data_IF_914129543945
#
_entry.id   IF_914129543945
#
_cell.length_a   1.000
_cell.length_b   1.000
_cell.length_c   1.000
_cell.angle_alpha   90.00
_cell.angle_beta   90.00
_cell.angle_gamma   90.00
#
_symmetry.space_group_name_H-M   'P 1'
#
loop_
_entity.id
_entity.type
_entity.pdbx_description
1 polymer ?
#
# COMPACT_ATOMS: atom_id res chain seq x y z
N UNK A 1 -19.00 -35.79 15.14
CA UNK A 1 -17.43 -35.58 14.93
C UNK A 1 -17.61 -34.62 14.06
N UNK A 2 -17.08 -32.95 14.76
CA UNK A 2 -16.56 -31.83 14.28
C UNK A 2 -15.30 -31.51 13.45
N UNK A 3 -15.55 -31.49 12.15
CA UNK A 3 -14.34 -31.29 11.74
C UNK A 3 -13.63 -29.32 12.11
N UNK A 4 -13.10 -29.72 12.59
CA UNK A 4 -12.07 -28.08 12.88
C UNK A 4 -11.69 -28.05 11.50
N UNK A 5 -12.38 -26.81 10.85
CA UNK A 5 -11.84 -26.05 10.02
C UNK A 5 -10.42 -25.26 9.96
N UNK A 6 -9.32 -26.14 10.12
CA UNK A 6 -8.26 -24.93 10.04
C UNK A 6 -8.35 -23.52 10.00
N UNK A 7 -9.04 -22.61 10.72
CA UNK A 7 -8.73 -21.30 10.52
C UNK A 7 -7.19 -21.27 9.94
N UNK A 8 -7.13 -21.02 8.46
CA UNK A 8 -5.86 -20.50 7.71
C UNK A 8 -6.16 -18.71 8.44
N UNK A 9 -5.18 -18.58 9.37
CA UNK A 9 -5.07 -17.23 9.63
C UNK A 9 -5.50 -16.54 8.73
N UNK A 10 -6.69 -15.39 8.52
CA UNK A 10 -6.65 -15.00 7.31
C UNK A 10 -6.02 -13.10 7.28
N UNK A 11 -4.76 -13.45 6.87
CA UNK A 11 -3.49 -12.51 6.67
C UNK A 11 -2.69 -12.73 5.52
N UNK A 12 -2.44 -11.31 5.13
CA UNK A 12 -1.65 -10.97 3.78
C UNK A 12 -0.31 -11.57 3.57
N UNK A 13 -0.41 -12.82 2.73
CA UNK A 13 0.85 -13.46 2.70
C UNK A 13 1.84 -12.51 1.63
N UNK A 14 2.98 -12.90 2.33
CA UNK A 14 4.01 -12.46 1.30
C UNK A 14 5.37 -12.96 1.27
N UNK A 15 5.35 -13.86 0.55
CA UNK A 15 6.74 -15.14 0.35
C UNK A 15 7.72 -14.27 -0.30
N UNK A 16 7.91 -13.09 -1.11
CA UNK A 16 9.05 -12.28 -1.80
C UNK A 16 9.61 -11.87 -0.47
N UNK A 17 9.03 -10.93 0.69
CA UNK A 17 9.29 -9.96 1.69
C UNK A 17 9.81 -10.96 2.40
N UNK A 18 9.15 -12.01 3.30
CA UNK A 18 9.25 -13.22 3.80
C UNK A 18 11.28 -13.85 3.11
N UNK A 19 11.01 -14.34 2.18
CA UNK A 19 12.50 -14.37 1.54
C UNK A 19 13.76 -13.50 1.51
N UNK A 20 13.36 -11.96 1.16
CA UNK A 20 14.59 -11.24 0.55
C UNK A 20 14.51 -9.92 1.64
N UNK A 21 13.97 -10.47 2.83
CA UNK A 21 13.59 -9.44 3.57
C UNK A 21 15.35 -8.98 4.65
N UNK A 22 15.85 -10.22 5.00
CA UNK A 22 17.02 -10.12 5.57
C UNK A 22 18.03 -8.93 4.52
N UNK A 23 18.37 -9.33 2.94
CA UNK A 23 19.15 -9.42 2.44
C UNK A 23 18.75 -7.28 2.35
N UNK A 24 17.31 -7.49 1.72
CA UNK A 24 16.92 -5.81 2.09
C UNK A 24 17.03 -5.02 2.96
N UNK A 25 17.34 -5.10 4.18
CA UNK A 25 17.24 -4.28 5.24
C UNK A 25 19.01 -4.74 5.54
N UNK A 26 19.41 -5.45 5.27
CA UNK A 26 21.15 -5.55 5.37
C UNK A 26 21.33 -4.39 4.04
N UNK A 27 20.91 -4.23 2.79
CA UNK A 27 21.58 -2.86 1.95
C UNK A 27 20.84 -1.80 2.36
N UNK A 28 19.51 -1.84 2.83
CA UNK A 28 19.06 -0.17 3.62
C UNK A 28 19.73 0.20 4.75
N UNK A 29 20.61 -0.48 5.44
CA UNK A 29 21.96 -0.40 6.50
C UNK A 29 22.79 0.02 5.73
N UNK A 30 23.15 -0.35 4.88
CA UNK A 30 24.66 0.30 4.24
C UNK A 30 24.22 1.44 3.61
N UNK A 31 23.00 1.79 3.15
CA UNK A 31 22.82 3.36 3.13
C UNK A 31 21.95 4.26 4.27
N UNK A 32 22.51 3.74 5.55
CA UNK A 32 22.10 4.52 6.66
C UNK A 32 20.78 4.70 7.25
N UNK A 33 19.81 3.64 6.92
CA UNK A 33 18.75 3.21 6.87
C UNK A 33 18.54 2.66 8.59
N UNK A 34 19.41 2.50 9.18
CA UNK A 34 19.46 2.04 10.78
C UNK A 34 18.36 2.16 11.74
N UNK A 35 17.86 3.35 11.77
CA UNK A 35 16.68 4.00 12.30
C UNK A 35 15.37 2.85 11.71
N UNK A 36 15.39 3.05 10.44
CA UNK A 36 13.99 2.55 9.89
C UNK A 36 14.11 1.15 9.89
N UNK A 37 14.79 0.73 10.14
CA UNK A 37 14.80 -1.09 10.28
C UNK A 37 15.12 -1.53 11.56
N UNK A 38 15.15 -0.85 12.82
CA UNK A 38 14.53 -0.43 14.03
C UNK A 38 13.13 -0.74 13.87
N UNK A 39 12.37 0.36 13.41
CA UNK A 39 11.22 0.48 13.13
C UNK A 39 10.36 -0.58 12.59
N UNK A 40 10.32 -1.03 11.59
CA UNK A 40 10.89 -2.47 10.89
C UNK A 40 10.72 -3.50 11.22
N UNK A 41 11.68 -3.88 12.44
CA UNK A 41 11.39 -5.18 13.05
C UNK A 41 10.02 -5.23 14.19
N UNK A 42 10.17 -3.44 14.57
CA UNK A 42 9.05 -3.40 15.08
C UNK A 42 7.81 -3.84 14.93
N UNK A 43 7.55 -2.81 13.54
CA UNK A 43 6.62 -3.39 12.30
C UNK A 43 6.24 -4.89 12.24
N UNK A 44 6.92 -5.04 11.70
CA UNK A 44 7.01 -6.98 11.41
C UNK A 44 6.44 -7.81 13.23
N UNK A 45 6.66 -7.44 13.96
CA UNK A 45 6.16 -7.90 15.19
C UNK A 45 4.68 -7.29 15.61
N UNK A 46 4.13 -6.54 14.64
CA UNK A 46 2.51 -6.31 14.51
C UNK A 46 2.66 -4.88 15.03
N UNK A 47 3.15 -4.09 15.46
CA UNK A 47 3.15 -2.72 16.20
C UNK A 47 2.97 -1.54 14.77
N UNK A 48 1.52 -0.88 14.85
CA UNK A 48 1.09 -0.19 14.16
C UNK A 48 2.00 1.20 14.09
N UNK A 49 2.20 1.46 15.48
CA UNK A 49 3.27 3.22 15.00
C UNK A 49 4.55 3.34 14.21
N UNK A 50 5.37 1.74 14.73
CA UNK A 50 6.29 1.57 14.14
C UNK A 50 6.08 1.02 12.93
N UNK A 51 5.11 0.79 12.18
CA UNK A 51 4.73 0.33 10.68
C UNK A 51 4.61 1.46 9.86
N UNK A 52 3.64 2.60 10.37
CA UNK A 52 3.61 4.31 9.95
C UNK A 52 4.56 4.92 9.90
N UNK A 53 5.12 4.65 11.05
CA UNK A 53 6.66 6.01 11.44
C UNK A 53 7.57 5.10 10.39
N UNK A 54 8.14 3.85 9.77
CA UNK A 54 9.08 2.95 9.13
C UNK A 54 8.12 3.99 7.82
N UNK A 55 7.08 3.63 7.34
CA UNK A 55 6.77 4.42 5.79
C UNK A 55 6.93 6.14 5.59
N UNK A 56 6.43 6.30 6.87
CA UNK A 56 6.88 7.99 6.65
C UNK A 56 8.37 8.44 6.52
N UNK A 57 9.59 7.52 7.21
CA UNK A 57 10.95 7.96 7.41
C UNK A 57 11.27 6.96 5.86
N UNK A 58 10.70 5.98 4.61
CA UNK A 58 11.11 6.28 3.67
C UNK A 58 10.13 6.64 2.76
N UNK A 59 8.87 7.44 2.60
CA UNK A 59 8.40 8.68 2.41
C UNK A 59 9.33 10.07 2.05
N UNK A 60 9.99 10.46 3.45
CA UNK A 60 10.74 11.42 3.47
C UNK A 60 12.15 11.66 2.51
N UNK A 61 12.78 10.02 2.39
CA UNK A 61 13.97 9.44 1.59
C UNK A 61 13.14 9.92 0.22
N UNK A 62 12.31 9.04 -0.35
CA UNK A 62 11.93 9.46 -1.66
C UNK A 62 11.74 10.51 -2.39
N UNK A 63 11.36 11.60 -0.71
CA UNK A 63 11.02 12.90 -1.70
C UNK A 63 12.12 14.00 -1.16
N UNK A 64 13.37 13.69 -0.47
CA UNK A 64 14.22 14.16 -0.38
C UNK A 64 15.09 15.03 -1.50
N UNK A 65 14.70 14.20 -3.29
CA UNK A 65 15.67 14.81 -4.19
C UNK A 65 15.04 14.34 -5.46
N UNK A 66 15.32 15.21 -6.75
CA UNK A 66 15.12 14.81 -7.60
C UNK A 66 14.65 13.30 -7.73
N UNK A 67 13.80 12.73 -8.47
CA UNK A 67 13.41 11.33 -8.10
C UNK A 67 14.59 10.61 -8.83
N UNK A 68 15.32 11.03 -9.70
CA UNK A 68 16.29 10.35 -10.61
C UNK A 68 17.83 9.88 -9.27
N UNK A 69 17.28 11.05 -8.45
CA UNK A 69 19.14 10.69 -7.52
C UNK A 69 18.95 9.74 -6.35
N UNK A 70 17.03 9.71 -5.90
CA UNK A 70 16.83 8.75 -4.78
C UNK A 70 17.20 7.23 -5.60
N UNK A 71 18.57 6.93 -4.33
CA UNK A 71 18.47 5.50 -4.42
C UNK A 71 17.64 4.11 -4.50
N UNK A 72 16.84 3.29 -5.33
CA UNK A 72 16.48 2.35 -5.48
C UNK A 72 16.48 1.46 -4.48
N UNK A 73 16.85 1.10 -3.39
CA UNK A 73 16.80 1.01 -1.91
C UNK A 73 15.45 1.59 -1.22
N UNK A 74 15.43 2.73 -1.26
CA UNK A 74 14.24 3.21 -0.56
C UNK A 74 13.02 3.27 -1.10
N UNK A 75 13.15 2.65 -2.21
CA UNK A 75 11.78 2.32 -2.85
C UNK A 75 11.22 0.98 -2.15
N UNK A 76 12.09 0.17 -1.99
CA UNK A 76 11.99 -0.70 -1.20
C UNK A 76 11.64 -0.96 -0.05
N UNK A 77 11.78 0.03 0.58
CA UNK A 77 12.07 0.33 1.93
C UNK A 77 10.22 1.06 2.30
N UNK A 78 10.05 1.44 1.36
CA UNK A 78 8.64 1.77 1.15
C UNK A 78 7.74 0.99 0.81
N UNK A 79 7.97 0.18 -0.25
CA UNK A 79 7.42 -0.78 -0.47
C UNK A 79 7.35 -2.03 0.89
N UNK A 80 8.45 -2.20 1.84
CA UNK A 80 8.19 -3.19 2.80
C UNK A 80 7.05 -2.47 3.72
N UNK A 81 7.77 -1.35 4.16
CA UNK A 81 6.45 -0.41 5.21
C UNK A 81 4.92 -0.58 4.86
N UNK A 82 4.63 -0.07 3.48
CA UNK A 82 3.30 -0.64 2.85
C UNK A 82 2.75 -1.71 2.89
N UNK A 83 3.39 -2.77 2.86
CA UNK A 83 3.17 -4.27 3.39
C UNK A 83 2.42 -4.52 4.91
N UNK A 84 3.75 -4.05 5.58
CA UNK A 84 3.18 -3.91 6.87
C UNK A 84 2.14 -2.81 7.56
N UNK A 85 1.96 -2.05 7.02
CA UNK A 85 0.24 -0.84 7.49
C UNK A 85 -0.53 -1.82 6.49
N UNK A 86 -0.56 -2.30 5.63
CA UNK A 86 -1.88 -3.07 4.89
C UNK A 86 -2.05 -4.24 5.63
N UNK A 87 -0.96 -5.37 5.94
CA UNK A 87 -1.16 -6.23 6.93
C UNK A 87 -2.26 -5.87 8.13
N UNK A 88 -1.46 -4.95 9.31
CA UNK A 88 -2.54 -4.39 10.17
C UNK A 88 -3.70 -4.29 9.84
N UNK A 89 -4.35 -3.17 8.89
CA UNK A 89 -5.65 -2.48 8.60
C UNK A 89 -6.44 -3.94 7.87
N UNK A 90 -5.80 -5.41 7.35
CA UNK A 90 -6.07 -6.15 6.85
C UNK A 90 -6.48 -6.64 7.98
N UNK A 91 -5.84 -6.76 8.72
CA UNK A 91 -5.96 -7.55 10.05
C UNK A 91 -7.49 -7.08 10.77
N UNK A 92 -7.90 -5.60 11.33
CA UNK A 92 -8.24 -4.81 11.87
C UNK A 92 -10.05 -4.98 10.84
N UNK A 93 -9.75 -5.68 9.68
CA UNK A 93 -10.96 -5.61 8.89
C UNK A 93 -11.29 -4.29 7.94
N UNK A 94 -10.27 -3.30 7.82
CA UNK A 94 -10.13 -2.12 7.12
C UNK A 94 -9.74 -2.24 6.17
N UNK A 95 -10.12 -2.99 5.27
CA UNK A 95 -9.95 -3.77 3.49
C UNK A 95 -9.79 -2.69 3.03
N UNK A 96 -10.73 -1.40 3.00
CA UNK A 96 -10.37 -0.66 1.85
C UNK A 96 -9.00 -0.08 2.11
N UNK A 97 -8.80 0.70 3.29
CA UNK A 97 -7.81 0.70 3.66
C UNK A 97 -6.19 0.18 3.43
N UNK A 98 -6.20 -0.89 3.58
CA UNK A 98 -5.23 -1.50 2.86
C UNK A 98 -4.81 -1.44 1.51
N UNK A 99 -5.92 -1.83 0.83
CA UNK A 99 -5.63 -1.70 -0.27
C UNK A 99 -5.18 -0.14 -0.74
N UNK A 100 -5.62 0.91 -0.45
CA UNK A 100 -5.20 2.20 -0.85
C UNK A 100 -3.61 2.46 0.22
N UNK A 101 -3.23 1.38 0.86
CA UNK A 101 -2.10 1.81 1.42
C UNK A 101 -0.89 0.77 0.35
N UNK A 102 -1.51 -0.16 -0.20
CA UNK A 102 -0.74 -1.46 -1.47
C UNK A 102 -0.74 -0.95 -2.34
N UNK A 103 -1.87 0.18 -3.11
CA UNK A 103 -1.64 1.17 -4.61
C UNK A 103 -0.50 2.17 -4.37
N UNK A 104 -0.72 2.66 -3.07
CA UNK A 104 0.49 3.78 -2.65
C UNK A 104 1.98 2.63 -2.75
N UNK A 105 1.99 1.74 -2.53
CA UNK A 105 3.23 0.85 -2.63
C UNK A 105 3.66 0.74 -3.92
N UNK A 106 2.62 0.60 -5.06
CA UNK A 106 2.37 -0.02 -6.28
C UNK A 106 2.67 1.40 -6.91
N UNK A 107 2.33 2.20 -6.95
CA UNK A 107 2.73 3.38 -7.25
C UNK A 107 4.67 3.95 -6.96
N UNK A 108 4.61 3.91 -6.10
CA UNK A 108 6.21 4.72 -5.34
C UNK A 108 7.15 4.20 -5.06
N UNK A 109 6.97 2.52 -4.66
CA UNK A 109 7.78 1.54 -4.55
C UNK A 109 8.51 0.74 -5.42
N UNK A 110 9.47 -0.36 -4.88
CA UNK A 110 9.73 -0.89 -5.64
C UNK A 110 9.32 -2.09 -6.40
N UNK A 111 9.89 -2.68 -7.34
CA UNK A 111 9.50 -3.92 -8.44
C UNK A 111 10.01 -4.98 -7.52
N UNK A 112 10.61 -4.94 -6.88
CA UNK A 112 10.97 -6.12 -5.95
C UNK A 112 9.95 -7.08 -5.49
N UNK A 113 9.10 -5.83 -4.74
CA UNK A 113 7.70 -6.97 -3.83
C UNK A 113 6.44 -7.14 -4.86
N UNK A 114 6.27 -6.40 -6.11
CA UNK A 114 5.32 -6.47 -6.77
C UNK A 114 4.58 -7.93 -7.16
N UNK A 115 5.23 -8.86 -6.90
CA UNK A 115 4.14 -10.22 -6.88
C UNK A 115 3.45 -9.96 -5.55
N UNK A 116 3.83 -10.04 -3.98
CA UNK A 116 3.36 -9.67 -2.98
C UNK A 116 2.06 -9.02 -2.98
N UNK A 117 2.28 -7.66 -3.50
CA UNK A 117 1.90 -6.57 -3.69
C UNK A 117 0.30 -6.87 -4.47
N UNK A 118 0.85 -7.63 -5.46
CA UNK A 118 -0.40 -8.38 -6.63
C UNK A 118 -1.29 -9.02 -5.61
N UNK A 119 -0.60 -10.52 -5.11
CA UNK A 119 -1.44 -11.15 -3.57
C UNK A 119 -2.43 -10.09 -3.33
N UNK A 120 -1.36 -9.31 -2.19
CA UNK A 120 -2.31 -8.69 -0.88
C UNK A 120 -3.56 -7.76 -1.64
N UNK A 121 -3.58 -7.34 -3.25
CA UNK A 121 -4.67 -6.60 -3.16
C UNK A 121 -5.83 -7.44 -3.76
N UNK A 122 -5.63 -8.54 -4.51
CA UNK A 122 -6.42 -9.41 -5.00
C UNK A 122 -7.24 -9.97 -3.59
N UNK A 123 -6.47 -10.04 -2.54
CA UNK A 123 -6.46 -10.99 -1.13
C UNK A 123 -7.44 -9.67 -0.95
N UNK A 124 -7.14 -8.76 -0.60
CA UNK A 124 -8.18 -7.37 0.63
C UNK A 124 -9.67 -7.04 -0.61
N UNK A 125 -9.25 -7.25 -2.19
CA UNK A 125 -10.28 -6.84 -2.76
C UNK A 125 -11.09 -7.92 -2.76
N UNK A 126 -11.79 -9.10 -2.61
CA UNK A 126 -12.14 -10.13 -2.33
C UNK A 126 -12.44 -10.22 -0.79
N UNK A 127 -12.61 -10.11 0.09
CA UNK A 127 -12.78 -9.68 1.51
C UNK A 127 -13.37 -7.94 1.69
N UNK A 128 -13.15 -7.12 0.82
CA UNK A 128 -13.88 -5.72 0.72
C UNK A 128 -15.86 -6.03 -0.19
N UNK A 129 -15.24 -6.86 -1.00
CA UNK A 129 -16.26 -6.93 -1.90
C UNK A 129 -17.63 -7.99 -1.02
N UNK A 130 -17.22 -9.23 -0.33
CA UNK A 130 -17.79 -10.07 0.70
C UNK A 130 -18.31 -8.61 1.52
N UNK A 131 -17.41 -8.32 2.39
CA UNK A 131 -18.34 -7.25 3.49
C UNK A 131 -19.21 -6.68 2.69
N UNK A 132 -18.94 -5.87 1.71
CA UNK A 132 -20.51 -5.18 0.78
C UNK A 132 -21.99 -6.16 1.02
N UNK A 133 -21.43 -6.92 0.15
CA UNK A 133 -22.58 -7.79 -0.06
C UNK A 133 -23.44 -8.75 1.84
N UNK A 134 -22.53 -8.91 2.61
CA UNK A 134 -22.85 -9.33 3.77
C UNK A 134 -23.83 -8.10 4.59
N UNK A 135 -23.82 -6.45 4.13
CA UNK A 135 -24.38 -5.76 4.87
C UNK A 135 -26.14 -5.61 4.34
N UNK A 136 -26.48 -5.86 5.27
CA UNK A 136 -28.64 -5.72 4.69
C UNK A 136 -28.69 -4.96 3.22
N UNK A 137 -29.61 -4.67 2.70
CA UNK A 137 -29.75 -3.26 2.03
C UNK A 137 -30.37 -2.27 2.60
N UNK A 138 -29.46 -1.49 2.58
CA UNK A 138 -29.98 -0.13 3.37
C UNK A 138 -30.65 0.39 2.08
N UNK A 139 -32.15 0.47 2.62
CA UNK A 139 -33.15 1.14 2.67
C UNK A 139 -32.95 2.81 1.54
N UNK A 140 -32.42 2.63 0.49
CA UNK A 140 -31.70 3.72 -0.16
C UNK A 140 -33.23 4.48 -1.22
N UNK A 141 -33.93 5.43 -0.48
CA UNK A 141 -34.84 5.93 -1.44
C UNK A 141 -33.77 6.64 -2.57
N UNK A 142 -34.33 6.15 -3.97
CA UNK A 142 -33.47 6.30 -4.74
C UNK A 142 -33.58 8.10 -4.93
N UNK A 143 -33.12 9.26 -4.38
CA UNK A 143 -33.03 10.14 -4.78
C UNK A 143 -32.47 10.46 -6.22
N UNK A 144 -32.99 10.87 -7.22
CA UNK A 144 -32.85 11.05 -8.81
C UNK A 144 -31.30 12.01 -8.93
N UNK A 145 -30.55 11.33 -8.89
CA UNK A 145 -29.13 12.93 -8.81
C UNK A 145 -29.61 13.41 -10.63
N UNK A 146 -30.26 14.43 -10.49
CA UNK A 146 -29.92 15.67 -11.91
C UNK A 146 -28.66 15.96 -12.42
N UNK A 147 -28.13 15.37 -13.26
CA UNK A 147 -26.65 16.03 -13.37
C UNK A 147 -26.97 17.57 -13.87
N UNK A 148 -27.03 18.53 -13.15
CA UNK A 148 -26.72 20.12 -14.12
C UNK A 148 -25.30 19.44 -14.55
N UNK A 149 -25.01 20.12 -15.55
CA UNK A 149 -23.51 20.17 -16.10
C UNK A 149 -23.36 21.65 -16.14
N UNK A 150 -21.99 21.93 -15.44
CA UNK A 150 -21.58 23.40 -15.30
C UNK A 150 -20.77 23.35 -16.01
N UNK A 151 -21.16 24.38 -17.28
CA UNK A 151 -20.59 24.85 -18.39
C UNK A 151 -19.33 25.53 -18.02
N UNK A 152 -18.20 24.02 -18.82
CA UNK A 152 -17.17 24.09 -18.46
C UNK A 152 -16.53 24.96 -19.99
N UNK A 153 -16.22 26.03 -19.67
CA UNK A 153 -15.88 27.24 -21.14
C UNK A 153 -14.02 26.60 -21.09
N UNK A 154 -14.01 25.30 -22.13
CA UNK A 154 -12.60 25.26 -22.40
C UNK A 154 -11.56 26.24 -23.34
N UNK A 155 -10.84 27.42 -22.79
CA UNK A 155 -10.15 27.59 -23.77
C UNK A 155 -8.78 26.74 -24.40
N UNK A 156 -8.76 26.90 -24.91
CA UNK A 156 -7.89 26.24 -26.21
C UNK A 156 -6.44 26.66 -25.41
N UNK A 157 -5.52 25.90 -25.15
CA UNK A 157 -4.22 26.37 -24.16
C UNK A 157 -3.10 25.70 -25.62
N UNK A 158 -3.19 26.89 -26.44
CA UNK A 158 -1.81 26.84 -27.37
C UNK A 158 -0.57 26.75 -27.43
N UNK A 159 -0.12 25.13 -27.01
CA UNK A 159 0.93 24.68 -26.91
C UNK A 159 2.04 24.95 -28.32
N UNK A 160 2.50 26.36 -27.95
CA UNK A 160 3.91 26.83 -29.00
C UNK A 160 5.06 25.82 -28.88
N UNK A 161 4.97 25.04 -29.41
CA UNK A 161 6.06 23.95 -29.72
C UNK A 161 7.56 25.38 -29.68
N UNK A 162 8.48 24.77 -28.62
CA UNK A 162 9.88 25.11 -28.98
C UNK A 162 10.73 23.99 -29.42
N UNK A 163 11.14 23.57 -30.49
CA UNK A 163 12.02 22.57 -31.04
C UNK A 163 13.19 23.65 -31.12
N UNK A 164 14.55 22.62 -31.10
CA UNK A 164 16.13 23.30 -31.07
C UNK A 164 17.09 23.79 -29.92
#
# INVERSE_FOLDING_TARGET
MSLAVATENDVLDTPVLDAERANLLHRITEEGGYAYVGMEALAAGGDARAAEAAREMAWEQLHSGPWNSVLPIWRDAYSIACLHVARLHYAAGEFCQAIQVLDMGIIMGGLTLRDDFNLAVRKASMKANVSIEASPPKDQREQPNTIVSPDLHIEEVRYRGFCL
#
